data_IF_845377015476
#
_entry.id   IF_845377015476
#
_cell.length_a   1.000
_cell.length_b   1.000
_cell.length_c   1.000
_cell.angle_alpha   90.00
_cell.angle_beta   90.00
_cell.angle_gamma   90.00
#
_symmetry.space_group_name_H-M   'P 1'
#
loop_
_entity.id
_entity.type
_entity.pdbx_description
1 polymer ?
#
# COMPACT_ATOMS: atom_id res chain seq x y z
N UNK A 1 -0.56 24.82 -20.47
CA UNK A 1 -0.34 24.70 -18.67
C UNK A 1 -0.40 24.12 -18.38
N UNK A 2 0.96 23.60 -18.13
CA UNK A 2 1.53 22.44 -17.26
C UNK A 2 1.50 22.58 -16.21
N UNK A 3 0.31 21.25 -15.41
CA UNK A 3 0.21 20.95 -13.48
C UNK A 3 2.29 20.34 -13.50
N UNK A 4 2.87 21.43 -12.74
CA UNK A 4 3.77 20.53 -12.24
C UNK A 4 3.66 19.53 -11.96
N UNK A 5 4.85 18.53 -12.17
CA UNK A 5 5.08 17.38 -11.55
C UNK A 5 4.88 17.35 -10.36
N UNK A 6 4.51 17.09 -9.69
CA UNK A 6 4.44 16.46 -7.97
C UNK A 6 6.06 16.05 -7.85
N UNK A 7 6.74 16.66 -7.29
CA UNK A 7 7.94 15.95 -7.43
C UNK A 7 8.11 15.40 -5.63
N UNK A 8 8.54 14.30 -5.87
CA UNK A 8 8.65 13.80 -4.32
C UNK A 8 9.87 14.45 -3.56
N UNK A 9 9.87 14.87 -2.82
CA UNK A 9 10.67 15.33 -1.81
C UNK A 9 12.31 14.24 -2.01
N UNK A 10 13.43 14.84 -2.18
CA UNK A 10 14.64 13.76 -2.82
C UNK A 10 14.41 13.20 -1.27
N UNK A 11 14.39 13.66 0.01
CA UNK A 11 14.63 12.74 1.40
C UNK A 11 13.75 11.62 1.23
N UNK A 12 12.25 11.79 0.54
CA UNK A 12 11.48 10.78 1.08
C UNK A 12 11.59 9.92 -0.05
N UNK A 13 12.22 10.33 -1.18
CA UNK A 13 12.41 9.09 -2.68
C UNK A 13 13.64 8.56 -2.04
N UNK A 14 14.70 8.44 -1.19
CA UNK A 14 15.78 7.74 -0.36
C UNK A 14 15.12 7.34 0.37
N UNK A 15 14.20 7.14 0.90
CA UNK A 15 13.62 6.48 2.33
C UNK A 15 12.65 5.48 1.40
N UNK A 16 12.01 5.44 0.37
CA UNK A 16 11.45 4.54 -0.42
C UNK A 16 12.25 3.49 -1.46
N UNK A 17 12.28 2.20 -0.75
CA UNK A 17 12.98 1.06 -1.78
C UNK A 17 12.78 1.24 -3.05
N UNK A 18 11.94 1.88 -4.03
CA UNK A 18 11.35 1.90 -5.24
C UNK A 18 11.44 3.40 -5.62
N UNK A 19 11.94 4.45 -5.00
CA UNK A 19 11.61 5.65 -5.35
C UNK A 19 10.36 6.20 -5.93
N UNK A 20 9.25 5.86 -4.90
CA UNK A 20 7.80 5.49 -5.01
C UNK A 20 7.59 5.83 -4.10
N UNK A 21 6.38 6.34 -3.79
CA UNK A 21 5.05 6.86 -2.76
C UNK A 21 4.10 5.66 -2.93
N UNK A 22 3.17 5.10 -2.44
CA UNK A 22 3.43 5.99 -0.79
C UNK A 22 4.57 4.84 -0.24
N UNK A 23 4.81 5.21 1.51
CA UNK A 23 5.61 4.41 2.34
C UNK A 23 5.17 4.98 3.16
N UNK A 24 4.41 3.45 4.27
CA UNK A 24 4.93 3.26 5.47
C UNK A 24 5.69 3.07 6.62
N UNK A 25 6.04 4.02 7.33
CA UNK A 25 6.54 3.54 8.70
C UNK A 25 5.82 3.24 10.00
N UNK A 26 6.08 2.34 10.86
CA UNK A 26 5.33 1.90 11.87
C UNK A 26 5.90 0.96 12.51
N UNK A 27 6.16 1.61 13.81
CA UNK A 27 6.90 0.66 14.95
C UNK A 27 7.93 0.31 14.28
N UNK A 28 8.95 1.10 13.96
CA UNK A 28 10.43 0.83 13.34
C UNK A 28 10.56 0.56 11.90
N UNK A 29 9.38 -0.17 11.59
CA UNK A 29 9.31 -0.86 10.37
C UNK A 29 9.33 -0.02 8.95
N UNK A 30 9.68 -0.14 7.66
CA UNK A 30 9.28 0.38 6.65
C UNK A 30 8.70 -0.55 6.00
N UNK A 31 7.68 -0.09 5.16
CA UNK A 31 7.00 -0.91 4.27
C UNK A 31 6.47 0.14 2.70
N UNK A 32 7.00 -0.69 1.43
CA UNK A 32 6.83 0.56 0.15
C UNK A 32 5.40 -0.67 -0.58
N UNK A 33 4.80 -0.02 -1.19
CA UNK A 33 3.38 -0.73 -2.39
C UNK A 33 2.24 -0.47 -1.74
N UNK A 34 1.41 0.48 -2.12
CA UNK A 34 -0.34 0.95 -1.38
C UNK A 34 -0.59 0.04 -1.42
N UNK A 35 -1.18 -1.23 -1.93
CA UNK A 35 -1.82 -2.31 -1.60
C UNK A 35 -1.29 -3.30 -0.21
N UNK A 36 0.39 -3.55 -0.55
CA UNK A 36 0.86 -4.28 0.65
C UNK A 36 0.39 -3.39 2.04
N UNK A 37 0.81 -2.14 2.02
CA UNK A 37 0.54 -0.88 3.10
C UNK A 37 -0.93 -1.31 3.55
N UNK A 38 -1.79 -1.21 2.70
CA UNK A 38 -3.48 -1.49 3.16
C UNK A 38 -3.72 -2.99 3.52
N UNK A 39 -3.22 -3.96 3.09
CA UNK A 39 -3.23 -4.96 3.60
C UNK A 39 -2.45 -5.65 4.85
N UNK A 40 -1.57 -4.84 5.41
CA UNK A 40 -0.66 -4.90 6.58
C UNK A 40 -1.87 -4.44 7.73
N UNK A 41 -2.12 -3.10 7.37
CA UNK A 41 -3.08 -2.54 8.14
C UNK A 41 -4.61 -2.76 8.29
N UNK A 42 -5.05 -3.44 7.49
CA UNK A 42 -6.04 -4.06 7.43
C UNK A 42 -6.20 -5.54 8.79
N UNK A 43 -4.87 -6.05 8.83
CA UNK A 43 -4.66 -7.12 9.30
C UNK A 43 -4.16 -6.35 10.85
N UNK A 44 -3.51 -5.94 11.15
CA UNK A 44 -2.95 -5.21 12.50
C UNK A 44 -4.46 -4.58 13.07
N UNK A 45 -5.08 -3.86 12.48
CA UNK A 45 -6.47 -3.13 13.14
C UNK A 45 -7.70 -4.16 13.50
N UNK A 46 -7.52 -5.54 12.50
CA UNK A 46 -8.61 -6.42 12.40
C UNK A 46 -10.07 -5.89 11.67
N UNK A 47 -9.41 -4.96 10.49
CA UNK A 47 -10.22 -4.47 9.62
C UNK A 47 -10.74 -5.96 8.34
N UNK A 48 -9.62 -6.96 8.26
CA UNK A 48 -10.34 -8.37 7.59
C UNK A 48 -11.33 -8.48 8.26
N UNK A 49 -10.97 -9.97 7.99
CA UNK A 49 -12.63 -11.37 7.59
C UNK A 49 -12.08 -11.63 9.49
N UNK A 50 -13.36 -12.50 9.64
CA UNK A 50 -13.33 -12.98 10.99
C UNK A 50 -11.64 -14.14 11.23
N UNK A 51 -11.57 -15.03 9.70
CA UNK A 51 -10.59 -16.29 9.68
C UNK A 51 -9.87 -16.02 8.48
N UNK A 52 -8.46 -17.15 7.80
CA UNK A 52 -7.89 -16.88 7.41
C UNK A 52 -8.61 -17.22 6.00
N UNK A 53 -9.16 -17.84 5.39
CA UNK A 53 -10.38 -17.78 4.56
C UNK A 53 -11.20 -16.31 4.13
N UNK A 54 -12.16 -15.99 4.98
CA UNK A 54 -12.76 -14.32 5.07
C UNK A 54 -11.40 -13.11 4.29
N UNK A 55 -10.38 -13.56 4.88
CA UNK A 55 -9.52 -12.34 4.65
C UNK A 55 -8.93 -12.23 3.56
N UNK A 56 -8.56 -14.10 2.84
CA UNK A 56 -8.21 -14.11 1.34
C UNK A 56 -8.97 -13.96 0.63
N UNK A 57 -10.58 -13.31 0.75
CA UNK A 57 -11.99 -12.99 0.07
C UNK A 57 -11.85 -11.30 0.39
N UNK A 58 -11.07 -10.65 1.16
CA UNK A 58 -10.89 -9.47 0.90
C UNK A 58 -9.47 -9.03 -0.23
N UNK A 59 -8.43 -9.96 0.05
CA UNK A 59 -7.59 -9.70 -1.13
C UNK A 59 -8.14 -10.37 -2.64
N UNK A 60 -8.43 -11.20 -2.98
CA UNK A 60 -8.86 -11.99 -3.91
C UNK A 60 -9.95 -10.46 -4.63
N UNK A 61 -11.23 -9.97 -3.86
CA UNK A 61 -11.51 -8.54 -4.14
C UNK A 61 -10.83 -7.68 -4.64
N UNK A 62 -9.51 -7.02 -3.76
CA UNK A 62 -8.23 -6.22 -4.32
C UNK A 62 -7.67 -6.59 -5.54
N UNK A 63 -7.29 -7.92 -5.61
CA UNK A 63 -6.25 -8.63 -6.70
C UNK A 63 -7.23 -7.81 -7.91
N UNK A 64 -8.62 -8.66 -7.80
CA UNK A 64 -9.37 -8.14 -9.12
C UNK A 64 -9.76 -7.23 -8.96
N UNK A 65 -9.65 -5.83 -8.50
CA UNK A 65 -10.56 -4.70 -9.24
C UNK A 65 -8.48 -3.99 -9.41
N UNK A 66 -7.40 -4.36 -8.67
CA UNK A 66 -6.43 -4.30 -9.47
C UNK A 66 -5.75 -4.54 -10.57
N UNK A 67 -6.30 -5.95 -11.07
CA UNK A 67 -6.34 -6.42 -12.70
C UNK A 67 -7.41 -5.87 -13.21
N UNK A 68 -8.42 -5.30 -13.26
CA UNK A 68 -9.18 -4.81 -13.69
C UNK A 68 -8.86 -2.73 -14.13
N UNK A 69 -8.32 -2.37 -13.33
CA UNK A 69 -7.49 -1.59 -13.59
C UNK A 69 -6.33 -0.79 -14.15
N UNK A 70 -5.64 -1.73 -14.09
CA UNK A 70 -4.03 -2.11 -14.74
C UNK A 70 -4.56 -2.21 -16.39
#
# INVERSE_FOLDING_TARGET
>A
LGIGKSVIPEDVKNRCKYGQVPLLEFSGKKLVQSTAIARYLAQEFRLTGKDRFEAALCDEYVDTVKDVLN
#
